data_IF_529358420757
#
_entry.id   IF_529358420757
#
_cell.length_a   1.000
_cell.length_b   1.000
_cell.length_c   1.000
_cell.angle_alpha   90.00
_cell.angle_beta   90.00
_cell.angle_gamma   90.00
#
_symmetry.space_group_name_H-M   'P 1'
#
loop_
_entity.id
_entity.type
_entity.pdbx_description
1 polymer ?
#
# COMPACT_ATOMS: atom_id res chain seq x y z
N UNK A 1 69.60 11.76 10.47
CA UNK A 1 70.98 10.95 10.83
C UNK A 1 70.44 9.72 11.44
N UNK A 2 70.41 8.72 10.86
CA UNK A 2 71.42 7.94 9.99
C UNK A 2 71.07 7.17 9.01
N UNK A 3 71.53 7.54 7.72
CA UNK A 3 71.84 6.37 6.84
C UNK A 3 72.69 5.30 6.52
N UNK A 4 72.54 4.20 6.23
CA UNK A 4 72.70 3.86 4.57
C UNK A 4 72.21 2.33 3.43
N UNK A 5 72.18 2.75 2.63
CA UNK A 5 72.64 1.42 1.12
C UNK A 5 71.97 -0.01 1.29
N UNK A 6 71.95 -0.69 0.45
CA UNK A 6 72.33 -0.59 -0.99
C UNK A 6 71.06 -0.98 -2.30
N UNK A 7 71.85 -0.84 -3.38
CA UNK A 7 70.95 -0.85 -4.43
C UNK A 7 71.23 -2.80 -4.95
N UNK A 8 70.81 -3.64 -6.25
CA UNK A 8 70.39 -3.31 -7.57
C UNK A 8 69.62 -4.18 -8.50
N UNK A 9 69.04 -3.51 -9.61
CA UNK A 9 68.36 -3.90 -10.80
C UNK A 9 68.52 -5.84 -11.12
N UNK A 10 67.67 -6.27 -12.44
CA UNK A 10 67.94 -6.59 -13.50
C UNK A 10 66.51 -7.12 -13.89
N UNK A 11 66.06 -7.24 -15.34
CA UNK A 11 65.03 -7.37 -16.12
C UNK A 11 65.00 -9.00 -17.02
N UNK A 12 63.92 -8.79 -17.29
CA UNK A 12 63.33 -9.59 -18.43
C UNK A 12 62.34 -9.77 -19.30
N UNK A 13 62.35 -9.73 -20.15
CA UNK A 13 61.45 -9.65 -21.61
C UNK A 13 61.04 -10.98 -21.99
N UNK A 14 59.74 -11.00 -22.54
CA UNK A 14 58.96 -11.48 -23.19
C UNK A 14 59.39 -12.81 -24.27
N UNK A 15 58.29 -14.10 -24.30
CA UNK A 15 57.81 -14.15 -26.35
C UNK A 15 56.73 -13.90 -26.44
N UNK A 16 56.68 -13.53 -27.61
CA UNK A 16 54.88 -13.84 -27.81
C UNK A 16 54.53 -15.17 -29.09
N UNK A 17 53.44 -15.72 -29.15
CA UNK A 17 53.83 -16.43 -30.14
C UNK A 17 51.64 -16.33 -30.40
N UNK A 18 51.12 -16.43 -31.68
CA UNK A 18 49.84 -16.54 -31.99
C UNK A 18 49.69 -17.99 -32.93
N UNK A 19 48.88 -18.47 -33.41
CA UNK A 19 47.91 -18.83 -34.43
C UNK A 19 46.53 -20.17 -33.96
N UNK A 20 45.33 -19.41 -34.07
CA UNK A 20 43.83 -19.84 -34.89
C UNK A 20 43.66 -21.03 -34.84
N UNK A 21 42.49 -21.12 -34.27
CA UNK A 21 41.47 -21.69 -35.27
C UNK A 21 39.94 -21.78 -34.35
N UNK A 22 39.54 -21.44 -35.48
CA UNK A 22 37.60 -21.33 -34.87
C UNK A 22 37.41 -22.97 -34.69
N UNK A 23 36.56 -23.26 -33.52
CA UNK A 23 34.91 -24.16 -34.39
C UNK A 23 34.22 -23.78 -33.42
N UNK A 24 32.78 -23.88 -33.71
CA UNK A 24 31.41 -23.61 -33.37
C UNK A 24 30.53 -24.73 -32.79
N UNK A 25 29.57 -24.17 -32.16
CA UNK A 25 28.01 -24.40 -31.64
C UNK A 25 28.21 -26.40 -32.13
N UNK A 26 27.72 -27.23 -30.70
CA UNK A 26 26.27 -27.51 -30.78
C UNK A 26 26.02 -28.47 -29.91
N UNK A 27 24.87 -28.41 -29.46
CA UNK A 27 23.83 -29.60 -28.16
C UNK A 27 23.72 -30.51 -28.57
N UNK A 28 23.68 -31.71 -27.95
CA UNK A 28 22.82 -32.93 -27.68
C UNK A 28 22.43 -32.91 -26.28
N UNK A 29 21.19 -33.48 -25.51
CA UNK A 29 20.28 -33.90 -26.01
C UNK A 29 20.85 -35.52 -24.83
N UNK A 30 19.30 -35.92 -24.61
CA UNK A 30 19.46 -37.47 -23.40
C UNK A 30 19.31 -38.29 -24.14
N UNK A 31 19.45 -39.21 -23.81
CA UNK A 31 18.77 -41.13 -24.19
C UNK A 31 19.48 -41.99 -23.34
N UNK A 32 18.52 -42.40 -22.67
CA UNK A 32 18.60 -43.47 -21.65
C UNK A 32 19.64 -44.84 -21.95
N UNK A 33 20.19 -45.19 -21.14
CA UNK A 33 20.22 -47.01 -20.84
C UNK A 33 20.44 -47.34 -19.47
N UNK A 34 19.28 -48.32 -19.25
CA UNK A 34 19.27 -48.92 -17.61
C UNK A 34 20.48 -50.07 -17.90
N UNK A 35 21.22 -51.01 -17.14
CA UNK A 35 21.26 -51.94 -16.36
C UNK A 35 20.73 -52.50 -15.49
N UNK A 36 20.44 -54.01 -15.04
CA UNK A 36 19.31 -55.05 -14.42
C UNK A 36 20.07 -54.75 -13.23
N UNK A 37 19.37 -54.96 -12.24
CA UNK A 37 18.68 -56.15 -11.33
C UNK A 37 19.85 -56.26 -9.62
N UNK A 38 19.28 -56.12 -8.59
CA UNK A 38 19.30 -56.80 -7.39
C UNK A 38 17.78 -56.62 -6.42
N UNK A 39 17.24 -57.60 -6.76
CA UNK A 39 16.50 -57.36 -6.10
C UNK A 39 16.05 -58.21 -4.84
N UNK A 40 16.47 -57.64 -3.84
CA UNK A 40 16.63 -57.86 -1.92
C UNK A 40 16.65 -57.29 -1.54
N UNK A 41 16.23 -55.51 -0.98
CA UNK A 41 16.45 -54.28 -0.35
C UNK A 41 14.39 -53.97 -0.33
N UNK A 42 13.48 -53.91 -0.50
CA UNK A 42 12.35 -53.05 -1.12
C UNK A 42 10.97 -53.98 -0.27
N UNK A 43 11.04 -54.76 0.71
CA UNK A 43 9.95 -55.18 1.28
C UNK A 43 10.02 -54.53 2.79
N UNK A 44 10.86 -53.96 3.62
CA UNK A 44 10.70 -53.63 5.09
C UNK A 44 10.86 -51.89 5.11
N UNK A 45 11.05 -51.42 4.33
CA UNK A 45 10.76 -49.89 3.79
C UNK A 45 9.32 -49.07 3.81
N UNK A 46 8.84 -50.04 2.93
CA UNK A 46 7.56 -49.61 1.70
C UNK A 46 6.31 -49.61 2.92
N UNK A 47 6.56 -50.60 3.72
CA UNK A 47 5.21 -50.12 4.45
C UNK A 47 5.06 -49.55 6.26
N UNK A 48 6.28 -48.36 6.25
CA UNK A 48 6.12 -47.19 7.01
C UNK A 48 6.35 -45.92 6.34
N UNK A 49 7.38 -45.90 4.81
CA UNK A 49 6.72 -44.87 4.47
C UNK A 49 5.35 -44.53 3.48
N UNK A 50 4.36 -45.67 3.44
CA UNK A 50 3.33 -45.51 2.76
C UNK A 50 2.02 -44.92 3.69
N UNK A 51 2.44 -45.83 5.39
CA UNK A 51 1.62 -45.53 6.53
C UNK A 51 1.89 -43.66 6.59
N UNK A 52 3.06 -43.22 6.75
CA UNK A 52 3.23 -41.71 7.15
C UNK A 52 2.43 -40.87 6.13
N UNK A 53 2.96 -41.37 5.08
CA UNK A 53 2.67 -40.43 3.81
C UNK A 53 0.81 -40.70 3.44
N UNK A 54 0.32 -41.24 3.74
CA UNK A 54 -1.20 -41.93 3.39
C UNK A 54 -1.51 -40.94 4.76
N UNK A 55 -0.82 -41.20 5.81
CA UNK A 55 -1.46 -40.24 7.55
C UNK A 55 -1.36 -38.91 7.07
N UNK A 56 -0.38 -38.40 6.86
CA UNK A 56 -0.08 -36.85 6.42
C UNK A 56 -0.61 -36.00 5.18
N UNK A 57 -0.89 -36.90 4.02
CA UNK A 57 -1.38 -36.71 3.06
C UNK A 57 -3.00 -36.54 3.08
N UNK A 58 -3.39 -37.40 3.88
CA UNK A 58 -4.66 -37.79 4.86
C UNK A 58 -4.97 -36.94 5.69
N UNK A 59 -4.11 -36.30 6.50
CA UNK A 59 -4.37 -35.27 7.23
C UNK A 59 -4.35 -33.86 7.18
N UNK A 60 -3.59 -33.14 6.06
CA UNK A 60 -3.46 -32.55 4.96
C UNK A 60 -4.29 -32.10 4.14
N UNK A 61 -4.54 -33.18 3.53
CA UNK A 61 -5.89 -33.58 2.44
C UNK A 61 -7.04 -33.18 3.02
N UNK A 62 -7.40 -33.68 4.40
CA UNK A 62 -8.63 -33.22 5.15
C UNK A 62 -8.61 -32.17 5.70
N UNK A 63 -7.71 -31.67 6.23
CA UNK A 63 -7.63 -30.10 6.69
C UNK A 63 -7.87 -28.98 5.54
N UNK A 64 -7.21 -29.23 4.26
CA UNK A 64 -7.71 -28.38 3.21
C UNK A 64 -8.83 -28.70 2.60
N UNK A 65 -9.75 -29.79 2.21
CA UNK A 65 -10.72 -30.67 1.73
C UNK A 65 -12.35 -30.64 2.90
N UNK A 66 -11.80 -30.48 4.33
CA UNK A 66 -13.24 -29.81 4.69
C UNK A 66 -13.69 -28.72 5.04
N UNK A 67 -14.17 -28.07 3.58
CA UNK A 67 -14.61 -27.19 3.55
C UNK A 67 -15.08 -26.57 5.13
N UNK A 68 -14.52 -25.55 5.41
CA UNK A 68 -14.30 -24.67 6.41
C UNK A 68 -15.68 -24.34 6.43
N UNK A 69 -17.00 -24.42 7.62
CA UNK A 69 -18.53 -24.68 7.49
C UNK A 69 -18.18 -22.64 7.20
N UNK A 70 -18.99 -22.59 5.98
CA UNK A 70 -18.77 -21.10 5.59
C UNK A 70 -18.98 -19.99 7.10
N UNK A 71 -17.89 -19.31 6.64
CA UNK A 71 -17.14 -18.72 7.84
C UNK A 71 -18.68 -17.41 8.10
N UNK A 72 -19.46 -17.32 9.34
CA UNK A 72 -20.60 -16.28 9.46
C UNK A 72 -20.29 -15.14 8.41
N UNK A 73 -21.11 -15.05 7.79
CA UNK A 73 -20.55 -13.59 6.98
C UNK A 73 -21.86 -12.81 7.54
N UNK A 74 -21.44 -11.97 8.05
CA UNK A 74 -22.27 -11.02 8.86
C UNK A 74 -22.58 -9.95 7.86
N UNK A 75 -23.81 -9.23 7.04
CA UNK A 75 -23.26 -7.88 6.78
C UNK A 75 -23.18 -7.16 8.10
N UNK A 76 -22.57 -5.93 8.07
CA UNK A 76 -22.15 -4.83 9.14
C UNK A 76 -23.51 -3.54 8.84
N UNK A 77 -24.24 -2.87 9.35
CA UNK A 77 -24.93 -1.78 9.33
C UNK A 77 -23.61 -0.96 9.49
N UNK A 78 -23.51 0.20 8.65
CA UNK A 78 -22.83 1.05 8.98
C UNK A 78 -23.06 2.15 10.02
N UNK A 79 -21.96 1.90 11.09
CA UNK A 79 -21.85 2.58 12.70
C UNK A 79 -22.85 4.52 12.59
N UNK A 80 -23.86 4.59 12.69
CA UNK A 80 -24.34 6.02 12.68
C UNK A 80 -24.30 5.96 14.81
N UNK A 81 -23.07 7.49 14.58
CA UNK A 81 -23.11 7.51 16.14
C UNK A 81 -24.17 8.84 16.49
N UNK A 82 -24.55 9.20 17.60
CA UNK A 82 -25.53 9.96 17.81
C UNK A 82 -24.69 11.16 18.26
N UNK A 83 -23.75 11.37 18.53
CA UNK A 83 -23.03 12.38 19.48
C UNK A 83 -21.01 11.88 18.84
N UNK A 84 -20.23 13.08 18.37
CA UNK A 84 -19.11 13.00 17.91
C UNK A 84 -18.58 12.11 19.28
N UNK A 85 -17.58 11.36 19.28
CA UNK A 85 -16.50 10.59 20.22
C UNK A 85 -16.07 11.88 20.59
N UNK A 86 -15.02 12.02 21.46
CA UNK A 86 -14.10 13.00 22.02
C UNK A 86 -12.86 12.68 21.87
N UNK A 87 -12.27 13.77 20.72
CA UNK A 87 -11.12 13.73 20.31
C UNK A 87 -10.42 14.74 20.06
N UNK A 88 -9.28 14.95 20.16
CA UNK A 88 -8.77 16.52 19.95
C UNK A 88 -7.90 16.20 18.36
N UNK A 89 -8.39 17.38 17.90
CA UNK A 89 -7.71 17.71 16.45
C UNK A 89 -6.52 18.07 16.47
N UNK A 90 -5.81 17.64 15.56
CA UNK A 90 -4.01 18.10 15.36
C UNK A 90 -3.93 19.61 14.60
N UNK A 91 -5.08 19.38 13.57
CA UNK A 91 -4.93 20.34 12.90
C UNK A 91 -6.34 20.27 12.07
N UNK A 92 -6.80 21.51 11.18
CA UNK A 92 -7.96 21.75 10.13
C UNK A 92 -7.77 22.00 8.97
N UNK A 93 -8.29 21.38 7.73
CA UNK A 93 -7.38 21.87 6.38
C UNK A 93 -8.98 22.55 6.32
N UNK A 94 -8.93 24.39 6.12
CA UNK A 94 -9.88 25.15 5.31
C UNK A 94 -9.52 26.03 3.98
N UNK A 95 -10.66 25.50 3.43
CA UNK A 95 -10.61 26.09 1.72
C UNK A 95 -11.71 27.45 1.98
N UNK A 96 -11.87 28.25 2.24
CA UNK A 96 -13.06 29.06 2.22
C UNK A 96 -14.19 28.85 0.51
N UNK A 97 -13.60 28.66 -0.59
CA UNK A 97 -14.54 27.96 -1.27
C UNK A 97 -14.98 26.57 -1.09
N UNK A 98 -14.70 26.08 0.03
CA UNK A 98 -15.61 24.68 -0.16
C UNK A 98 -17.36 24.90 -0.36
N UNK A 99 -17.90 23.96 -1.28
CA UNK A 99 -19.20 24.21 -1.19
C UNK A 99 -19.77 22.77 -1.41
N UNK A 100 -19.28 21.85 -0.48
CA UNK A 100 -19.26 20.22 -0.37
C UNK A 100 -20.39 20.14 0.32
N UNK A 101 -21.13 20.98 1.29
CA UNK A 101 -21.76 20.98 3.00
C UNK A 101 -21.36 19.62 3.65
N UNK A 102 -20.13 19.45 3.28
CA UNK A 102 -19.68 18.38 4.40
C UNK A 102 -18.85 18.84 5.95
N UNK A 103 -19.17 18.25 7.09
CA UNK A 103 -18.33 18.56 7.99
C UNK A 103 -17.46 16.95 8.11
N UNK A 104 -16.45 16.82 7.79
CA UNK A 104 -15.87 15.96 8.06
C UNK A 104 -14.15 15.52 9.41
N UNK A 105 -14.49 14.83 9.74
CA UNK A 105 -13.05 14.47 11.04
C UNK A 105 -12.54 13.02 10.58
N UNK A 106 -11.24 13.21 10.05
CA UNK A 106 -10.18 12.07 9.62
C UNK A 106 -9.24 11.45 10.77
N UNK A 107 -9.32 10.62 11.23
CA UNK A 107 -8.85 9.36 12.07
C UNK A 107 -7.67 9.05 11.17
N UNK A 108 -6.35 9.64 11.26
CA UNK A 108 -5.33 8.66 10.50
C UNK A 108 -4.09 8.21 11.32
N UNK A 109 -3.54 7.46 10.37
CA UNK A 109 -2.05 8.00 10.70
C UNK A 109 -0.79 8.96 9.73
N UNK A 110 -0.23 9.91 9.71
CA UNK A 110 -0.05 10.93 8.71
C UNK A 110 0.46 10.31 7.35
N UNK A 111 1.54 9.27 8.04
CA UNK A 111 2.34 8.78 6.79
C UNK A 111 1.71 7.26 6.71
N UNK A 112 0.63 7.10 6.39
CA UNK A 112 0.23 5.73 6.10
C UNK A 112 -0.57 5.99 4.61
N UNK A 113 -0.26 5.49 3.83
CA UNK A 113 -0.67 5.12 2.37
C UNK A 113 -1.88 5.27 2.10
N UNK A 114 -2.72 4.54 2.43
CA UNK A 114 -4.17 4.61 2.98
C UNK A 114 -4.69 6.04 3.65
N UNK A 115 -4.44 6.75 4.19
CA UNK A 115 -4.76 8.14 5.46
C UNK A 115 -4.64 8.91 3.82
N UNK A 116 -3.19 8.81 3.63
CA UNK A 116 -2.25 9.65 2.09
C UNK A 116 -3.65 9.60 1.06
N UNK A 117 -3.85 8.77 0.65
CA UNK A 117 -5.17 8.25 -0.45
C UNK A 117 -6.19 9.29 0.07
N UNK A 118 -7.01 9.21 1.15
CA UNK A 118 -7.95 10.25 1.43
C UNK A 118 -7.99 11.75 1.68
N UNK A 119 -6.61 11.83 2.16
CA UNK A 119 -6.41 13.39 2.20
C UNK A 119 -6.14 13.97 0.78
N UNK A 120 -5.55 13.16 0.02
CA UNK A 120 -5.38 13.45 -1.60
C UNK A 120 -6.12 14.05 -2.13
N UNK A 121 -7.75 12.64 -1.67
CA UNK A 121 -8.86 13.41 -2.28
C UNK A 121 -9.51 14.31 -1.51
N UNK A 122 -9.57 14.22 -0.47
CA UNK A 122 -9.98 15.97 -0.03
C UNK A 122 -9.25 16.96 -0.16
N UNK A 123 -8.14 17.11 -0.27
CA UNK A 123 -7.27 17.85 -0.86
C UNK A 123 -7.66 18.40 -2.58
N UNK A 124 -8.06 17.36 -3.56
CA UNK A 124 -7.82 17.45 -4.45
C UNK A 124 -9.45 17.81 -4.90
N UNK A 125 -10.31 16.97 -4.04
CA UNK A 125 -11.63 18.38 -3.98
C UNK A 125 -11.96 19.35 -3.29
N UNK A 126 -10.81 20.40 -2.82
CA UNK A 126 -11.32 21.46 -1.81
C UNK A 126 -11.63 21.39 -0.48
N UNK A 127 -11.90 19.86 -0.17
CA UNK A 127 -13.07 19.84 1.02
C UNK A 127 -12.83 20.08 2.03
N UNK A 128 -12.98 20.94 3.28
CA UNK A 128 -12.82 21.19 4.64
C UNK A 128 -12.99 20.03 5.32
N UNK A 129 -11.93 19.67 6.00
CA UNK A 129 -11.49 18.34 6.81
C UNK A 129 -10.37 19.00 8.49
N UNK A 130 -11.33 18.16 9.24
CA UNK A 130 -10.46 18.00 10.69
C UNK A 130 -9.83 17.03 10.64
N UNK A 131 -8.16 16.90 11.23
CA UNK A 131 -7.02 15.96 11.82
C UNK A 131 -7.12 15.20 12.72
N UNK A 132 -7.16 14.03 13.23
CA UNK A 132 -7.08 13.36 14.07
C UNK A 132 -6.10 12.52 13.80
N UNK A 133 -4.81 12.68 14.51
CA UNK A 133 -3.47 11.86 14.44
C UNK A 133 -3.32 10.30 15.62
N UNK A 134 -3.48 9.47 15.54
CA UNK A 134 -3.75 8.12 16.00
C UNK A 134 -2.56 7.84 16.55
N UNK A 135 -2.37 7.34 17.41
CA UNK A 135 -0.74 6.70 18.30
C UNK A 135 -1.43 5.17 17.16
N UNK A 136 0.01 4.78 16.93
CA UNK A 136 0.04 3.82 15.89
C UNK A 136 0.17 2.85 16.95
N UNK A 137 0.69 2.57 18.06
CA UNK A 137 0.47 1.57 18.86
C UNK A 137 -0.51 1.17 20.16
N UNK A 138 -1.07 2.58 20.77
CA UNK A 138 -1.75 2.55 21.74
C UNK A 138 -3.46 2.83 20.99
N UNK A 139 -3.57 3.73 19.92
CA UNK A 139 -4.90 3.36 19.32
C UNK A 139 -5.66 4.17 20.14
N UNK A 140 -5.75 4.94 21.06
CA UNK A 140 -6.67 5.39 22.34
C UNK A 140 -7.61 6.18 21.39
N UNK A 141 -7.43 7.09 20.42
CA UNK A 141 -8.20 8.13 19.56
C UNK A 141 -9.04 7.17 18.73
N UNK A 142 -8.94 6.19 18.66
CA UNK A 142 -9.57 4.97 17.94
C UNK A 142 -10.88 4.39 19.09
N UNK A 143 -10.65 4.29 20.05
CA UNK A 143 -10.98 3.44 21.16
C UNK A 143 -12.36 3.14 21.32
N UNK A 144 -13.24 4.09 20.77
CA UNK A 144 -15.18 4.30 20.32
C UNK A 144 -15.04 3.28 19.38
N UNK A 145 -13.94 3.31 18.66
CA UNK A 145 -14.83 2.14 17.51
C UNK A 145 -14.80 1.04 17.25
N UNK A 146 -15.88 0.28 16.87
CA UNK A 146 -14.93 -1.39 16.66
C UNK A 146 -14.17 -1.86 15.46
N UNK A 147 -14.33 -1.00 14.24
CA UNK A 147 -13.13 -0.90 13.81
C UNK A 147 -11.88 -0.30 14.36
N UNK A 148 -10.60 -0.81 14.15
CA UNK A 148 -9.41 -0.84 14.71
C UNK A 148 -8.18 -0.58 14.07
N UNK A 149 -8.62 -0.06 12.63
CA UNK A 149 -7.58 -0.21 11.45
C UNK A 149 -8.20 2.01 10.73
N UNK A 150 -7.51 2.65 10.61
CA UNK A 150 -7.07 3.79 9.84
C UNK A 150 -7.03 3.61 8.07
N UNK A 151 -7.33 4.30 7.69
CA UNK A 151 -8.45 5.98 8.18
C UNK A 151 -10.03 5.48 8.53
N UNK A 152 -10.36 6.34 9.37
CA UNK A 152 -11.74 6.57 9.79
C UNK A 152 -11.82 7.51 9.74
N UNK A 153 -13.24 7.99 8.69
CA UNK A 153 -13.70 9.17 8.81
C UNK A 153 -15.08 9.65 8.97
N UNK A 154 -15.61 10.41 10.30
CA UNK A 154 -16.51 10.81 10.60
C UNK A 154 -17.38 12.15 9.73
N UNK A 155 -18.28 11.94 9.42
CA UNK A 155 -18.72 12.75 8.62
C UNK A 155 -20.55 12.97 9.07
N UNK A 156 -20.34 14.41 9.10
CA UNK A 156 -22.00 14.91 9.99
C UNK A 156 -22.91 14.92 9.25
N UNK A 157 -24.20 14.15 9.78
CA UNK A 157 -25.41 13.85 9.10
C UNK A 157 -26.49 14.18 9.72
N UNK A 158 -27.45 14.11 9.65
CA UNK A 158 -28.74 14.34 10.40
C UNK A 158 -28.75 13.22 11.37
N UNK A 159 -29.04 13.72 12.16
CA UNK A 159 -29.00 12.29 13.30
C UNK A 159 -27.79 11.95 14.39
N UNK A 160 -26.63 12.15 13.61
CA UNK A 160 -25.43 12.63 14.44
C UNK A 160 -24.18 12.15 13.56
N UNK A 161 -23.70 11.47 13.43
CA UNK A 161 -21.68 11.38 12.70
C UNK A 161 -21.71 10.08 12.14
N UNK A 162 -21.85 10.04 10.69
CA UNK A 162 -21.78 8.77 9.75
C UNK A 162 -20.43 8.36 10.09
N UNK A 163 -19.94 7.14 10.40
CA UNK A 163 -19.00 6.90 10.88
C UNK A 163 -18.78 6.20 9.09
N UNK A 164 -17.16 6.23 8.58
CA UNK A 164 -16.88 5.23 7.16
C UNK A 164 -15.18 4.75 7.37
N UNK A 165 -15.90 3.59 6.77
CA UNK A 165 -14.62 2.65 6.76
C UNK A 165 -13.86 3.05 5.41
N UNK A 166 -12.96 2.01 5.62
CA UNK A 166 -12.15 2.12 4.07
C UNK A 166 -11.56 2.76 3.35
N UNK A 167 -10.39 3.40 3.13
CA UNK A 167 -9.64 4.38 2.26
C UNK A 167 -10.64 5.13 0.73
N UNK A 168 -10.39 3.78 0.54
CA UNK A 168 -11.41 2.93 -1.03
C UNK A 168 -12.49 3.92 -1.11
N UNK A 169 -13.28 2.84 -0.24
CA UNK A 169 -14.86 3.11 -0.12
C UNK A 169 -15.56 4.55 0.03
N UNK A 170 -14.32 5.05 1.01
CA UNK A 170 -14.63 6.51 2.01
C UNK A 170 -14.46 7.29 0.37
N UNK A 171 -13.57 7.21 -0.19
CA UNK A 171 -13.47 8.22 -1.43
C UNK A 171 -14.64 7.78 -2.26
N UNK A 172 -14.64 6.39 -2.22
CA UNK A 172 -16.24 6.42 -4.16
C UNK A 172 -17.58 6.66 -3.34
N UNK A 173 -17.68 6.71 -1.98
CA UNK A 173 -18.89 7.53 -0.80
C UNK A 173 -18.95 9.16 -1.19
N UNK A 174 -17.74 9.39 -1.04
CA UNK A 174 -17.66 10.95 -1.28
C UNK A 174 -17.71 11.41 -2.53
N UNK A 175 -17.09 10.64 -3.69
CA UNK A 175 -17.33 11.17 -4.82
C UNK A 175 -18.84 11.25 -5.17
N UNK A 176 -19.80 9.80 -5.06
CA UNK A 176 -20.83 9.84 -5.34
C UNK A 176 -21.63 10.90 -4.66
N UNK A 177 -21.30 11.47 -3.53
CA UNK A 177 -22.17 12.38 -2.71
C UNK A 177 -22.07 13.73 -3.66
N UNK A 178 -20.61 14.00 -3.91
CA UNK A 178 -20.66 15.21 -4.68
C UNK A 178 -20.39 15.18 -6.23
N UNK A 179 -21.07 14.17 -6.95
CA UNK A 179 -21.92 13.79 -8.13
C UNK A 179 -23.26 14.06 -7.97
N UNK A 180 -23.64 13.84 -6.88
CA UNK A 180 -25.52 13.80 -7.07
C UNK A 180 -25.62 14.33 -5.36
N UNK A 181 -25.38 15.64 -4.91
CA UNK A 181 -25.98 15.81 -3.88
C UNK A 181 -27.44 15.60 -3.74
N UNK A 182 -27.67 15.18 -4.07
CA UNK A 182 -29.93 15.15 -3.42
C UNK A 182 -29.90 13.44 -2.86
N UNK A 183 -28.90 12.82 -2.44
CA UNK A 183 -28.69 11.86 -1.56
C UNK A 183 -27.85 12.17 -0.20
N UNK A 184 -28.53 11.88 0.70
CA UNK A 184 -27.53 11.85 1.68
C UNK A 184 -26.83 10.90 2.18
N UNK A 185 -25.95 11.31 2.74
CA UNK A 185 -24.67 10.37 2.65
C UNK A 185 -24.88 8.81 3.41
N UNK A 186 -25.96 9.53 4.50
CA UNK A 186 -26.80 7.81 4.92
C UNK A 186 -27.21 7.40 4.31
N UNK A 187 -27.95 7.22 3.11
CA UNK A 187 -28.39 6.78 1.98
C UNK A 187 -27.23 5.92 1.17
N UNK A 188 -26.08 6.68 0.89
CA UNK A 188 -24.91 6.67 0.04
C UNK A 188 -24.30 5.39 0.72
N UNK A 189 -24.14 5.21 2.24
CA UNK A 189 -23.80 4.42 2.66
C UNK A 189 -23.87 2.65 2.05
N UNK A 190 -24.98 2.66 2.03
CA UNK A 190 -26.34 1.49 1.81
C UNK A 190 -25.64 0.94 0.74
N UNK A 191 -25.04 1.61 -0.68
CA UNK A 191 -24.80 1.59 -1.64
C UNK A 191 -23.49 0.22 -1.57
N UNK A 192 -22.79 0.78 -0.36
CA UNK A 192 -21.37 -0.14 0.06
C UNK A 192 -21.22 -1.09 1.43
N UNK A 193 -21.92 -2.05 0.91
CA UNK A 193 -22.40 -2.84 2.28
C UNK A 193 -20.97 -3.43 3.30
N UNK A 194 -20.89 -3.23 3.92
CA UNK A 194 -19.37 -3.76 4.93
C UNK A 194 -19.64 -5.02 5.99
N UNK A 195 -19.13 -6.20 5.35
CA UNK A 195 -18.98 -7.23 5.32
C UNK A 195 -17.82 -7.89 6.26
N UNK A 196 -18.24 -8.31 6.98
CA UNK A 196 -17.53 -8.79 8.38
C UNK A 196 -17.17 -10.27 8.06
N UNK A 197 -16.01 -10.70 8.13
CA UNK A 197 -15.57 -12.13 7.81
C UNK A 197 -14.33 -12.52 8.65
N UNK A 198 -13.96 -13.86 9.15
CA UNK A 198 -12.59 -14.41 9.52
C UNK A 198 -11.93 -15.00 8.57
N UNK A 199 -10.53 -14.30 7.95
CA UNK A 199 -9.80 -14.59 6.84
C UNK A 199 -8.71 -15.90 7.33
N UNK A 200 -8.43 -16.10 6.10
CA UNK A 200 -7.55 -17.57 6.27
C UNK A 200 -6.45 -17.40 7.81
N UNK A 201 -6.22 -16.54 8.31
CA UNK A 201 -4.95 -16.28 8.94
C UNK A 201 -5.33 -16.44 10.61
N UNK A 202 -7.40 -16.27 10.61
CA UNK A 202 -8.07 -16.52 11.69
C UNK A 202 -8.56 -15.48 12.62
N UNK A 203 -8.03 -13.86 11.73
CA UNK A 203 -8.22 -12.91 11.70
C UNK A 203 -9.77 -11.98 11.35
N UNK A 204 -10.52 -11.22 12.35
CA UNK A 204 -11.27 -10.89 11.75
C UNK A 204 -11.24 -9.87 10.97
N UNK A 205 -11.92 -9.61 9.80
CA UNK A 205 -11.51 -8.86 8.78
C UNK A 205 -12.76 -7.91 7.63
N UNK A 206 -12.75 -6.91 7.89
CA UNK A 206 -14.10 -6.15 7.23
C UNK A 206 -13.36 -5.53 5.69
N UNK A 207 -14.43 -6.36 5.11
CA UNK A 207 -14.36 -5.64 3.31
C UNK A 207 -15.70 -5.05 2.72
N UNK A 208 -15.56 -4.11 2.16
CA UNK A 208 -16.63 -3.26 1.47
C UNK A 208 -17.19 -3.30 0.23
N UNK A 209 -17.99 -4.00 -0.04
CA UNK A 209 -18.70 -4.32 -1.42
C UNK A 209 -18.74 -2.86 -2.28
N UNK A 210 -18.06 -3.28 -3.22
CA UNK A 210 -18.35 -1.92 -4.41
C UNK A 210 -17.65 -0.85 -4.28
N UNK A 211 -16.80 -0.87 -3.43
CA UNK A 211 -15.68 0.15 -3.33
C UNK A 211 -14.96 0.89 -3.88
N UNK A 212 -14.91 0.16 -5.49
CA UNK A 212 -14.33 0.55 -6.02
C UNK A 212 -15.26 1.78 -7.07
N UNK A 213 -16.10 1.38 -7.16
CA UNK A 213 -17.67 2.01 -7.93
C UNK A 213 -17.48 3.35 -7.45
N UNK A 214 -18.14 4.29 -8.47
CA UNK A 214 -18.75 5.63 -7.71
C UNK A 214 -20.44 5.07 -8.57
N UNK A 215 -21.47 5.75 -7.67
CA UNK A 215 -22.60 5.61 -7.86
C UNK A 215 -23.47 6.27 -8.93
N UNK A 216 -23.92 6.04 -9.78
CA UNK A 216 -24.54 7.42 -10.72
C UNK A 216 -26.15 6.89 -10.85
N UNK A 217 -27.11 7.79 -10.80
CA UNK A 217 -28.57 7.71 -10.92
C UNK A 217 -28.93 7.57 -11.83
N UNK A 218 -28.21 7.44 -13.23
CA UNK A 218 -28.85 7.24 -14.80
C UNK A 218 -27.92 6.30 -15.02
N UNK A 219 -28.06 5.17 -16.16
CA UNK A 219 -26.76 4.37 -16.60
C UNK A 219 -26.30 5.38 -17.64
N UNK A 220 -24.79 5.26 -17.14
CA UNK A 220 -23.39 5.58 -18.24
C UNK A 220 -23.83 5.78 -19.81
N UNK A 221 -24.52 6.21 -20.54
CA UNK A 221 -24.89 5.80 -21.88
C UNK A 221 -23.64 5.20 -22.58
N UNK A 222 -23.16 6.63 -22.32
CA UNK A 222 -21.58 6.74 -23.39
C UNK A 222 -20.34 5.43 -23.09
N UNK A 223 -20.25 4.44 -24.37
CA UNK A 223 -19.10 3.23 -24.26
C UNK A 223 -17.85 3.52 -23.54
N UNK A 224 -17.40 5.33 -24.48
CA UNK A 224 -15.69 5.79 -23.67
C UNK A 224 -16.19 6.46 -22.00
N UNK A 225 -16.82 6.53 -21.76
CA UNK A 225 -17.34 6.95 -20.42
C UNK A 225 -17.11 5.53 -19.27
N UNK A 226 -17.90 4.60 -19.88
CA UNK A 226 -17.48 3.37 -19.61
C UNK A 226 -15.92 2.71 -19.08
N UNK A 227 -15.77 3.26 -20.71
CA UNK A 227 -14.09 2.25 -20.69
C UNK A 227 -13.39 3.36 -19.75
N UNK A 228 -13.63 4.62 -19.37
CA UNK A 228 -12.69 5.64 -18.57
C UNK A 228 -13.29 4.75 -17.13
N UNK A 229 -14.09 4.96 -16.57
CA UNK A 229 -14.70 4.18 -15.51
C UNK A 229 -14.25 2.78 -15.30
N UNK A 230 -14.06 2.34 -16.15
CA UNK A 230 -13.61 0.66 -15.61
C UNK A 230 -11.78 1.44 -15.61
N UNK A 231 -11.64 1.63 -16.67
CA UNK A 231 -9.53 1.86 -16.30
C UNK A 231 -9.30 2.90 -15.38
N UNK A 232 -10.24 3.82 -14.56
CA UNK A 232 -10.11 4.10 -13.30
C UNK A 232 -10.44 2.90 -11.65
N UNK A 233 -11.16 2.32 -12.43
CA UNK A 233 -11.60 1.06 -11.24
C UNK A 233 -10.17 0.25 -11.48
N UNK A 234 -9.80 -0.63 -12.72
CA UNK A 234 -8.87 -0.90 -12.40
C UNK A 234 -7.38 -0.85 -11.91
N UNK A 235 -6.90 0.64 -11.92
CA UNK A 235 -5.82 1.32 -11.29
C UNK A 235 -6.42 1.49 -9.94
N UNK A 236 -7.11 1.75 -9.14
CA UNK A 236 -7.70 2.07 -7.66
C UNK A 236 -7.29 0.57 -7.29
N UNK A 237 -7.80 -0.49 -8.04
CA UNK A 237 -7.50 -1.48 -7.57
C UNK A 237 -6.26 -1.82 -7.40
N UNK A 238 -5.12 -1.93 -8.83
CA UNK A 238 -4.19 -2.29 -8.70
C UNK A 238 -2.95 -0.88 -7.56
N UNK A 239 -3.41 0.30 -7.48
CA UNK A 239 -3.12 0.95 -6.15
C UNK A 239 -2.91 0.34 -4.67
N UNK A 240 -4.16 -0.50 -4.42
CA UNK A 240 -4.10 -1.17 -3.33
C UNK A 240 -3.41 -2.05 -3.09
N UNK A 241 -3.59 -3.32 -4.27
CA UNK A 241 -3.30 -4.66 -4.24
C UNK A 241 -2.30 -4.99 -4.55
N UNK A 242 -1.13 -3.85 -5.56
CA UNK A 242 -0.03 -3.73 -5.75
C UNK A 242 1.29 -3.17 -5.38
N UNK A 243 0.68 -1.54 -5.84
CA UNK A 243 1.66 -0.24 -5.66
C UNK A 243 1.98 -0.73 -3.56
N UNK A 244 0.93 -0.34 -3.36
CA UNK A 244 1.10 -0.59 -1.56
C UNK A 244 2.11 -1.43 -0.99
N UNK A 245 1.95 -2.98 -1.49
CA UNK A 245 2.66 -3.65 -0.88
C UNK A 245 4.52 -3.29 -1.10
N UNK A 246 4.73 -2.96 -2.22
CA UNK A 246 5.84 -2.75 -2.84
C UNK A 246 6.21 -1.29 -1.31
N UNK A 247 5.53 -0.76 -0.95
CA UNK A 247 6.21 0.49 0.04
C UNK A 247 6.82 -0.14 1.27
N UNK A 248 6.49 -0.89 2.04
CA UNK A 248 6.78 -1.29 3.53
C UNK A 248 7.93 -2.25 3.65
N UNK A 249 8.33 -2.99 2.04
CA UNK A 249 9.51 -3.72 2.16
C UNK A 249 10.33 -2.66 1.30
N UNK A 250 10.30 -1.92 0.76
CA UNK A 250 11.20 -0.29 0.46
C UNK A 250 11.78 0.73 1.62
N UNK A 251 11.09 0.87 2.17
CA UNK A 251 11.00 1.74 3.30
C UNK A 251 11.81 1.27 4.70
N UNK A 252 11.49 -0.01 4.57
CA UNK A 252 11.97 -0.85 6.11
C UNK A 252 12.95 -1.87 5.45
N UNK A 253 13.99 -2.04 4.65
CA UNK A 253 14.83 -3.05 3.80
C UNK A 253 15.77 -3.47 5.10
N UNK A 254 16.55 -2.16 5.66
CA UNK A 254 17.38 -2.45 6.57
C UNK A 254 17.07 -1.58 8.09
N UNK A 255 17.99 -2.25 9.21
CA UNK A 255 17.74 -1.50 9.93
C UNK A 255 17.32 0.12 10.43
N UNK A 256 19.07 0.47 9.61
CA UNK A 256 18.76 1.91 9.85
C UNK A 256 17.69 2.83 8.95
N UNK A 257 17.44 2.44 7.85
CA UNK A 257 16.53 2.97 6.82
C UNK A 257 15.50 2.49 7.89
N UNK A 258 14.91 1.72 8.11
CA UNK A 258 14.09 1.25 9.32
C UNK A 258 13.65 2.99 10.36
N UNK A 259 14.77 2.84 11.32
CA UNK A 259 14.38 3.64 11.97
C UNK A 259 14.92 5.10 11.64
N UNK A 260 15.75 5.76 10.03
CA UNK A 260 15.26 6.88 9.69
C UNK A 260 14.10 7.12 9.14
N UNK A 261 13.25 6.05 8.78
CA UNK A 261 11.49 6.33 8.08
C UNK A 261 10.97 6.30 9.49
N UNK A 262 10.94 6.24 10.30
CA UNK A 262 10.47 6.24 11.85
C UNK A 262 10.55 7.60 12.19
N UNK A 263 11.69 8.12 12.51
CA UNK A 263 12.38 9.07 12.66
C UNK A 263 11.56 10.55 11.93
N UNK A 264 11.67 10.37 10.84
CA UNK A 264 10.62 11.16 9.41
C UNK A 264 9.44 11.48 10.05
N UNK A 265 9.11 9.84 10.19
CA UNK A 265 7.39 9.81 10.48
C UNK A 265 6.72 10.33 11.94
N UNK A 266 7.68 10.70 13.03
CA UNK A 266 7.56 11.43 14.30
C UNK A 266 7.41 12.90 13.49
N UNK A 267 8.74 13.23 12.88
CA UNK A 267 8.67 14.63 12.52
C UNK A 267 7.47 15.08 11.44
N UNK A 268 7.10 14.60 10.27
CA UNK A 268 5.83 14.92 9.38
C UNK A 268 4.72 14.76 10.04
N UNK A 269 4.46 13.50 10.68
CA UNK A 269 3.45 13.20 11.80
C UNK A 269 3.05 14.27 13.06
N UNK A 270 3.95 15.40 13.39
CA UNK A 270 3.97 16.11 14.50
C UNK A 270 3.48 15.32 15.77
N UNK A 271 4.45 14.26 15.82
CA UNK A 271 4.11 13.49 17.20
C UNK A 271 4.20 13.78 18.89
N UNK A 272 5.74 14.80 18.46
CA UNK A 272 5.98 15.29 19.71
C UNK A 272 4.87 16.44 20.13
N UNK A 273 4.38 16.92 19.29
CA UNK A 273 2.87 18.05 19.58
C UNK A 273 1.71 16.90 20.15
N UNK A 274 1.39 15.82 19.95
CA UNK A 274 0.66 14.98 19.71
C UNK A 274 0.26 14.11 21.14
N UNK A 275 1.54 13.49 21.42
CA UNK A 275 1.91 12.57 22.30
C UNK A 275 2.81 12.76 22.77
N UNK A 276 2.98 11.96 24.74
CA UNK A 276 3.74 12.05 25.33
C UNK A 276 5.53 11.89 24.76
N UNK A 277 6.52 12.51 25.22
CA UNK A 277 7.49 11.73 24.82
C UNK A 277 8.02 10.54 24.89
N UNK A 278 7.76 9.92 25.76
CA UNK A 278 7.15 8.38 25.97
C UNK A 278 7.19 7.43 25.17
N UNK A 279 5.80 7.42 24.89
CA UNK A 279 4.79 7.18 23.25
C UNK A 279 5.13 7.64 21.90
N UNK A 280 6.30 8.63 21.29
CA UNK A 280 7.26 9.13 20.85
C UNK A 280 8.01 7.87 20.44
N UNK A 281 8.94 8.17 21.63
CA UNK A 281 9.99 6.90 22.10
C UNK A 281 9.55 5.74 22.04
N UNK A 282 8.51 4.81 21.94
CA UNK A 282 8.02 3.56 21.88
C UNK A 282 7.58 3.08 20.63
N UNK A 283 6.81 4.16 19.79
CA UNK A 283 6.25 4.06 18.53
C UNK A 283 7.82 4.30 17.49
N UNK A 284 8.75 5.44 17.69
CA UNK A 284 9.74 5.24 16.72
C UNK A 284 10.81 4.18 17.36
N UNK A 285 11.51 3.92 17.98
CA UNK A 285 12.04 2.49 18.42
C UNK A 285 11.67 1.22 18.08
N UNK A 286 10.38 0.79 18.53
CA UNK A 286 9.92 -0.36 18.82
C UNK A 286 9.07 -0.83 17.58
N UNK A 287 8.40 0.35 17.08
CA UNK A 287 7.92 0.41 15.46
C UNK A 287 8.27 0.15 14.17
N UNK A 288 10.17 0.86 14.74
CA UNK A 288 10.96 0.62 13.32
C UNK A 288 11.65 -0.90 13.83
N UNK A 289 11.51 -1.50 14.79
CA UNK A 289 12.07 -2.75 15.19
C UNK A 289 11.19 -4.09 14.51
N UNK A 290 9.81 -3.58 14.79
CA UNK A 290 9.07 -4.43 14.65
C UNK A 290 8.53 -4.19 12.61
N UNK A 291 8.56 -3.14 12.19
CA UNK A 291 8.21 -3.18 10.59
C UNK A 291 9.53 -3.48 9.80
N UNK A 292 10.92 -3.93 10.47
CA UNK A 292 11.75 -4.41 9.72
C UNK A 292 11.88 -5.48 9.77
N UNK A 293 11.11 -6.30 10.62
CA UNK A 293 10.69 -7.90 10.50
C UNK A 293 9.82 -8.04 9.78
N UNK A 294 8.23 -7.08 9.89
CA UNK A 294 7.51 -7.36 9.14
C UNK A 294 7.55 -7.40 7.55
N UNK A 295 8.43 -5.94 7.10
CA UNK A 295 9.29 -5.90 6.02
C UNK A 295 9.35 -6.79 4.96
N UNK A 296 10.26 -7.92 5.84
CA UNK A 296 10.78 -9.39 5.10
C UNK A 296 9.69 -10.55 5.17
N UNK A 297 8.83 -10.60 6.04
CA UNK A 297 7.84 -11.46 5.98
C UNK A 297 7.05 -11.20 4.72
N UNK A 298 6.49 -9.73 4.93
CA UNK A 298 5.95 -9.12 3.63
C UNK A 298 6.54 -9.23 2.14
N UNK A 299 8.32 -9.09 1.93
CA UNK A 299 8.63 -9.11 0.77
C UNK A 299 8.61 -10.49 0.62
N UNK A 300 8.29 -11.68 1.40
CA UNK A 300 8.12 -13.18 0.75
C UNK A 300 6.69 -13.25 0.37
N UNK A 301 5.95 -12.71 1.38
CA UNK A 301 4.38 -12.96 1.12
C UNK A 301 3.55 -12.40 -0.23
N UNK A 302 4.40 -11.23 -1.19
CA UNK A 302 4.00 -10.31 -2.16
C UNK A 302 5.27 -10.45 -2.91
N UNK A 303 5.98 -11.64 -2.88
CA UNK A 303 6.71 -12.01 -4.09
C UNK A 303 7.37 -11.03 -4.79
N UNK A 304 7.94 -10.31 -3.54
CA UNK A 304 8.79 -9.06 -4.02
C UNK A 304 10.35 -9.53 -4.10
N UNK A 305 10.68 -8.66 -5.49
CA UNK A 305 11.69 -9.14 -5.86
C UNK A 305 12.96 -9.38 -4.72
N UNK A 306 14.42 -10.02 -4.90
CA UNK A 306 15.30 -9.62 -4.15
C UNK A 306 16.12 -8.26 -3.76
N UNK A 307 16.08 -7.59 -4.68
CA UNK A 307 15.96 -6.04 -4.98
C UNK A 307 14.71 -5.44 -4.84
N UNK A 308 14.25 -5.19 -3.51
CA UNK A 308 12.94 -4.41 -3.31
C UNK A 308 12.98 -3.56 -3.79
N UNK A 309 13.80 -2.37 -4.42
CA UNK A 309 13.97 -1.44 -5.25
C UNK A 309 13.37 -1.44 -6.30
N UNK A 310 13.78 -2.61 -6.95
CA UNK A 310 13.43 -3.12 -8.57
C UNK A 310 11.55 -3.06 -8.33
N UNK A 311 11.14 -4.01 -7.63
CA UNK A 311 10.16 -4.37 -7.67
C UNK A 311 8.99 -2.64 -7.72
N UNK A 312 9.68 -1.81 -6.47
CA UNK A 312 9.19 -0.53 -6.94
C UNK A 312 8.95 0.49 -8.07
N UNK A 313 10.10 0.19 -8.59
CA UNK A 313 10.11 1.01 -10.03
C UNK A 313 9.76 0.28 -10.82
N UNK A 314 9.33 -1.14 -10.96
CA UNK A 314 8.93 -1.97 -12.03
C UNK A 314 6.92 -1.07 -12.08
N UNK A 315 6.88 -1.11 -10.63
CA UNK A 315 5.36 -0.67 -10.48
C UNK A 315 4.98 0.81 -10.55
N UNK A 316 5.97 1.56 -10.29
CA UNK A 316 6.31 3.26 -11.33
C UNK A 316 6.48 3.02 -12.60
N UNK A 317 6.78 2.28 -13.27
CA UNK A 317 7.47 2.16 -14.71
C UNK A 317 5.54 1.75 -15.49
N UNK A 318 4.86 0.41 -14.68
CA UNK A 318 3.74 0.34 -15.01
C UNK A 318 2.85 1.32 -14.84
N UNK A 319 2.78 2.28 -13.51
CA UNK A 319 1.80 3.19 -13.74
C UNK A 319 2.08 4.54 -15.04
N UNK A 320 3.69 4.52 -14.79
CA UNK A 320 3.74 5.71 -15.86
C UNK A 320 3.69 5.11 -17.62
N UNK A 321 3.98 3.88 -17.64
CA UNK A 321 3.43 3.37 -18.89
C UNK A 321 1.88 3.25 -19.68
N UNK A 322 1.03 3.10 -18.12
CA UNK A 322 -0.45 4.10 -18.77
C UNK A 322 -0.79 4.79 -18.57
N UNK A 323 -0.05 5.86 -18.09
CA UNK A 323 -0.49 7.69 -18.32
C UNK A 323 0.07 7.98 -19.45
N UNK A 324 1.21 7.84 -19.98
CA UNK A 324 2.32 7.49 -21.40
C UNK A 324 1.22 6.45 -22.48
N UNK A 325 0.47 6.06 -22.44
CA UNK A 325 -0.50 5.30 -23.38
C UNK A 325 -1.49 5.89 -23.62
N UNK A 326 -1.79 6.64 -22.73
CA UNK A 326 -2.95 8.15 -22.76
C UNK A 326 -2.59 9.27 -23.62
N UNK A 327 -1.39 9.20 -23.82
CA UNK A 327 -0.72 10.87 -24.40
C UNK A 327 -1.35 12.25 -23.41
N UNK A 328 -1.55 12.00 -22.16
CA UNK A 328 -1.79 13.19 -21.56
C UNK A 328 -0.87 13.23 -20.24
N UNK A 329 -1.32 14.66 -19.48
CA UNK A 329 -0.38 14.38 -18.27
C UNK A 329 -0.49 13.46 -17.31
N UNK A 330 -2.25 13.32 -17.21
CA UNK A 330 -2.70 12.17 -16.11
C UNK A 330 -3.23 11.13 -16.99
N UNK A 331 -3.58 9.99 -15.97
CA UNK A 331 -4.38 9.04 -16.74
C UNK A 331 -5.77 9.44 -16.72
N UNK A 332 -6.37 10.66 -16.23
CA UNK A 332 -7.61 11.07 -15.83
C UNK A 332 -7.75 12.25 -17.51
N UNK A 333 -6.42 12.30 -18.04
CA UNK A 333 -6.69 13.42 -19.08
C UNK A 333 -5.78 14.40 -18.69
N UNK A 334 -6.08 15.84 -18.94
CA UNK A 334 -5.79 17.10 -18.86
C UNK A 334 -5.78 17.42 -17.23
N UNK A 335 -6.63 16.30 -16.50
CA UNK A 335 -7.06 16.37 -14.95
C UNK A 335 -6.55 14.74 -14.39
N UNK A 336 -6.46 15.27 -13.38
CA UNK A 336 -6.27 13.70 -12.42
C UNK A 336 -7.60 13.17 -12.52
N UNK A 337 -7.48 12.04 -12.29
CA UNK A 337 -8.99 11.43 -11.86
C UNK A 337 -8.83 10.41 -10.83
N UNK A 338 -9.87 9.73 -10.35
CA UNK A 338 -9.35 8.79 -8.66
C UNK A 338 -7.94 7.80 -9.23
N UNK A 339 -8.10 7.47 -9.62
CA UNK A 339 -7.26 6.38 -9.69
C UNK A 339 -5.30 7.58 -9.90
N UNK A 340 -5.25 8.45 -10.68
CA UNK A 340 -4.11 9.68 -10.27
C UNK A 340 -3.93 9.94 -8.80
N UNK A 341 -5.42 10.58 -8.30
CA UNK A 341 -5.14 10.40 -6.81
C UNK A 341 -5.27 9.63 -5.81
N UNK A 342 -5.62 8.24 -6.29
CA UNK A 342 -5.04 6.73 -5.43
C UNK A 342 -3.34 6.72 -5.51
N UNK A 343 -3.15 7.00 -6.74
CA UNK A 343 -1.59 6.51 -6.85
C UNK A 343 -0.71 7.57 -6.45
N UNK A 344 -1.17 8.79 -6.42
CA UNK A 344 -0.49 9.63 -6.21
C UNK A 344 -0.63 10.11 -4.16
N UNK A 345 -1.77 9.86 -3.54
CA UNK A 345 -1.58 9.52 -2.40
C UNK A 345 -0.88 8.51 -1.66
N UNK A 346 -0.99 7.22 -2.35
CA UNK A 346 0.13 6.01 -1.77
C UNK A 346 0.99 6.27 -2.15
N UNK A 347 1.99 7.01 -3.06
CA UNK A 347 3.18 7.63 -3.21
C UNK A 347 4.20 8.73 -2.29
N UNK A 348 2.61 9.51 -1.83
CA UNK A 348 2.91 10.80 -0.83
C UNK A 348 3.39 10.16 1.09
N UNK A 349 2.96 8.43 0.79
CA UNK A 349 3.36 8.23 2.84
C UNK A 349 4.74 8.23 2.41
N UNK A 350 5.77 7.94 1.61
CA UNK A 350 6.84 7.68 1.88
C UNK A 350 8.22 8.93 0.98
N UNK A 351 7.33 10.16 0.57
CA UNK A 351 7.57 11.22 0.34
C UNK A 351 8.79 11.54 1.07
N UNK A 352 9.96 11.84 1.39
CA UNK A 352 11.24 12.02 1.77
C UNK A 352 11.79 11.09 2.83
N UNK A 353 11.62 9.60 2.22
CA UNK A 353 12.27 8.55 2.65
C UNK A 353 12.77 8.76 1.56
N UNK A 354 14.63 8.02 1.78
CA UNK A 354 15.37 7.56 1.11
C UNK A 354 14.87 6.75 -0.14
N UNK A 355 13.97 5.81 0.16
CA UNK A 355 13.13 5.06 -1.26
C UNK A 355 12.45 5.63 -1.72
N UNK A 356 11.98 6.96 -1.94
CA UNK A 356 11.18 7.55 -2.37
C UNK A 356 12.21 8.65 -3.07
N UNK A 357 13.37 8.67 -2.86
CA UNK A 357 14.70 9.63 -3.45
C UNK A 357 15.15 8.72 -4.90
N UNK A 358 15.13 7.40 -4.44
CA UNK A 358 15.53 6.51 -5.24
C UNK A 358 14.51 6.03 -6.55
N UNK A 359 13.63 6.28 -6.09
CA UNK A 359 12.31 6.35 -6.92
C UNK A 359 12.25 7.12 -8.21
N UNK A 360 12.29 8.52 -7.77
CA UNK A 360 12.16 9.58 -8.52
C UNK A 360 13.46 9.62 -9.58
N UNK A 361 14.88 9.44 -8.70
CA UNK A 361 16.25 8.98 -10.04
C UNK A 361 16.25 8.21 -10.63
N UNK A 362 15.73 6.94 -10.07
CA UNK A 362 15.61 5.60 -11.48
C UNK A 362 14.19 5.83 -12.47
N UNK A 363 13.31 5.90 -12.42
CA UNK A 363 12.07 6.09 -13.12
C UNK A 363 11.22 7.32 -13.28
N UNK A 364 10.32 7.80 -14.32
CA UNK A 364 9.97 9.28 -14.73
C UNK A 364 9.07 9.11 -13.98
N UNK A 365 8.79 8.52 -12.59
CA UNK A 365 7.41 8.93 -11.87
C UNK A 365 7.36 10.05 -11.25
N UNK A 366 9.01 10.60 -11.25
CA UNK A 366 9.73 12.33 -10.38
C UNK A 366 8.21 13.24 -11.14
N UNK A 367 8.76 13.30 -12.16
CA UNK A 367 7.69 14.40 -13.35
C UNK A 367 6.07 14.42 -13.06
N UNK A 368 5.81 13.29 -13.04
CA UNK A 368 4.20 12.96 -12.69
C UNK A 368 3.86 13.59 -11.30
N UNK A 369 4.77 12.90 -10.65
CA UNK A 369 4.66 13.15 -9.11
C UNK A 369 4.29 15.06 -8.81
N UNK A 370 5.53 15.48 -9.07
CA UNK A 370 5.42 17.18 -9.22
C UNK A 370 4.30 17.57 -10.21
N UNK A 371 3.98 17.47 -11.38
CA UNK A 371 2.58 17.43 -12.12
C UNK A 371 1.21 17.56 -11.06
N UNK A 372 0.97 16.54 -10.42
CA UNK A 372 0.02 16.05 -9.35
C UNK A 372 -0.01 17.11 -8.63
N UNK A 373 1.22 17.34 -7.40
CA UNK A 373 1.44 18.33 -6.36
C UNK A 373 1.14 19.68 -6.76
N UNK A 374 1.25 19.91 -8.22
CA UNK A 374 0.88 21.26 -8.44
C UNK A 374 -0.35 21.52 -9.12
N UNK A 375 -1.18 20.80 -9.98
CA UNK A 375 -2.36 20.72 -9.98
C UNK A 375 -3.16 20.59 -8.63
N UNK A 376 -2.82 20.01 -7.66
CA UNK A 376 -3.48 19.97 -6.22
C UNK A 376 -3.34 21.26 -5.64
N UNK A 377 -2.01 21.40 -5.57
CA UNK A 377 -1.87 23.01 -4.74
C UNK A 377 -3.18 24.34 -4.95
N UNK A 378 -3.53 24.11 -6.58
CA UNK A 378 -4.25 25.47 -6.21
C UNK A 378 -6.02 24.68 -5.68
N UNK A 379 -5.88 23.77 -5.52
CA UNK A 379 -7.59 23.39 -4.81
C UNK A 379 -7.16 23.13 -3.47
N UNK A 380 -5.89 22.73 -2.58
CA UNK A 380 -5.69 22.26 -1.05
C UNK A 380 -5.87 23.32 -0.51
N UNK A 381 -6.85 23.24 0.60
CA UNK A 381 -6.98 24.39 2.01
C UNK A 381 -5.61 24.67 2.86
N UNK A 382 -6.01 25.49 3.39
CA UNK A 382 -4.62 26.71 4.31
C UNK A 382 -5.02 25.51 5.40
N UNK A 383 -3.39 24.83 6.03
CA UNK A 383 -3.50 23.90 7.31
C UNK A 383 -3.52 25.08 8.56
N UNK A 384 -4.48 24.90 9.57
CA UNK A 384 -4.75 26.15 10.72
C UNK A 384 -4.30 25.00 11.59
N UNK A 385 -3.41 25.10 12.34
CA UNK A 385 -3.64 24.55 13.94
C UNK A 385 -4.64 24.80 14.93
N UNK A 386 -4.90 23.57 15.10
CA UNK A 386 -6.19 23.96 16.82
C UNK A 386 -5.80 24.21 17.74
N UNK A 387 -4.46 23.98 17.83
CA UNK A 387 -3.23 24.38 19.48
C UNK A 387 -2.60 25.15 18.67
N UNK A 388 -2.27 26.08 19.06
CA UNK A 388 -1.30 27.68 19.34
C UNK A 388 -0.95 27.69 20.36
#
# INVERSE_FOLDING_TARGET
>A
MWRPTFTILRKVVFPHYKETSSFSKLFYSTKSRFPRSTAKLTLISASVGVLVGAGYGGYTHYKINVKKPTQATEVEEYVLLKEAPKYQAQYRVVNDSDNSNLELVLFQYRTCPFCCKVRSYLDARGINYEVVEVDAVLRQAIRWSNYKKVPILLAKVEGGYQQLLDSTAIISMLETYLRDKSYQLSDIVKFYPATRFVNDSGKVATDITNKYFVMHNAPVLDEKQKAAEAEERQWRQWADQVLVHTLSPNVYRTVGEALETFKWFEEVGGWKQSFPAWECALMVYVGAAAMWIISKRLKSRHNIKDDVRQSLYDAANDWMKAVQKKGTPFLGGNKPNLADISVFGVLSSIEGCGAFEDLKTNTSIGKWFQDMKMNMKETSGKHLATYA
#
